data_IF_766858265451
#
_entry.id   IF_766858265451
#
_cell.length_a   1.000
_cell.length_b   1.000
_cell.length_c   1.000
_cell.angle_alpha   90.00
_cell.angle_beta   90.00
_cell.angle_gamma   90.00
#
_symmetry.space_group_name_H-M   'P 1'
#
loop_
_entity.id
_entity.type
_entity.pdbx_description
1 polymer ?
#
# COMPACT_ATOMS: atom_id res chain seq x y z
N UNK A 1 -40.68 -75.77 35.37
CA UNK A 1 -40.06 -74.08 35.50
C UNK A 1 -39.87 -73.93 34.71
N UNK A 2 -40.29 -73.05 33.65
CA UNK A 2 -39.74 -72.53 32.28
C UNK A 2 -39.43 -70.84 32.18
N UNK A 3 -38.14 -70.85 31.80
CA UNK A 3 -37.23 -69.03 32.27
C UNK A 3 -37.58 -68.63 30.88
N UNK A 4 -38.78 -68.09 30.79
CA UNK A 4 -38.63 -66.75 29.65
C UNK A 4 -37.74 -65.82 29.53
N UNK A 5 -36.78 -66.02 28.27
CA UNK A 5 -35.44 -65.29 28.07
C UNK A 5 -36.35 -63.86 27.83
N UNK A 6 -36.43 -62.92 28.42
CA UNK A 6 -36.24 -61.39 27.94
C UNK A 6 -35.48 -61.31 26.61
N UNK A 7 -36.41 -60.68 25.49
CA UNK A 7 -36.07 -60.62 24.00
C UNK A 7 -35.66 -58.96 24.47
N UNK A 8 -34.20 -58.65 24.34
CA UNK A 8 -33.78 -57.68 24.42
C UNK A 8 -33.86 -57.02 22.79
N UNK A 9 -35.17 -55.78 23.18
CA UNK A 9 -35.52 -54.87 22.10
C UNK A 9 -34.09 -53.86 21.42
N UNK A 10 -33.31 -54.04 20.20
CA UNK A 10 -32.47 -53.09 19.68
C UNK A 10 -33.16 -51.76 19.63
N UNK A 11 -32.86 -50.80 19.80
CA UNK A 11 -33.33 -49.38 19.79
C UNK A 11 -33.44 -48.80 18.22
N UNK A 12 -34.76 -48.50 17.70
CA UNK A 12 -35.16 -48.35 16.40
C UNK A 12 -34.72 -47.01 16.39
N UNK A 13 -33.53 -46.49 15.39
CA UNK A 13 -33.12 -45.15 15.51
C UNK A 13 -31.26 -45.30 15.26
N UNK A 14 -30.84 -46.08 15.97
CA UNK A 14 -29.23 -46.27 15.74
C UNK A 14 -28.39 -45.81 14.35
N UNK A 15 -29.26 -46.61 13.32
CA UNK A 15 -28.89 -46.10 11.88
C UNK A 15 -29.31 -44.61 11.75
N UNK A 16 -30.56 -44.09 11.94
CA UNK A 16 -30.81 -42.68 11.57
C UNK A 16 -29.73 -41.80 12.22
N UNK A 17 -29.21 -41.53 13.43
CA UNK A 17 -28.43 -41.10 14.54
C UNK A 17 -27.41 -41.40 13.57
N UNK A 18 -26.09 -42.82 13.18
CA UNK A 18 -25.23 -42.82 12.47
C UNK A 18 -25.02 -41.72 11.51
N UNK A 19 -25.78 -41.94 10.30
CA UNK A 19 -25.99 -41.21 8.87
C UNK A 19 -26.45 -39.52 9.02
N UNK A 20 -26.97 -39.68 10.37
CA UNK A 20 -27.08 -37.75 10.61
C UNK A 20 -25.35 -37.44 11.32
N UNK A 21 -24.49 -38.17 12.08
CA UNK A 21 -23.04 -37.69 12.22
C UNK A 21 -22.49 -38.11 11.05
N UNK A 22 -22.43 -38.83 10.23
CA UNK A 22 -21.72 -38.92 8.99
C UNK A 22 -21.90 -37.65 8.52
N UNK A 23 -23.18 -37.54 8.06
CA UNK A 23 -23.38 -36.47 6.99
C UNK A 23 -23.08 -35.12 7.60
N UNK A 24 -23.30 -34.55 9.00
CA UNK A 24 -22.67 -33.22 9.76
C UNK A 24 -21.14 -33.73 9.84
N UNK A 25 -20.16 -34.50 9.92
CA UNK A 25 -18.84 -34.77 9.92
C UNK A 25 -18.14 -34.18 8.27
N UNK A 26 -19.28 -35.07 7.34
CA UNK A 26 -18.68 -34.58 5.85
C UNK A 26 -18.88 -33.25 5.72
N UNK A 27 -20.05 -32.48 5.81
CA UNK A 27 -20.08 -31.12 6.13
C UNK A 27 -19.50 -30.53 6.04
N UNK A 28 -19.18 -30.54 7.59
CA UNK A 28 -18.20 -29.82 8.36
C UNK A 28 -17.01 -29.98 7.85
N UNK A 29 -16.15 -30.98 6.65
CA UNK A 29 -14.83 -31.09 6.61
C UNK A 29 -14.88 -30.39 4.93
N UNK A 30 -15.89 -30.49 4.37
CA UNK A 30 -16.43 -30.02 3.36
C UNK A 30 -15.97 -28.65 3.00
N UNK A 31 -16.84 -27.86 3.83
CA UNK A 31 -16.81 -26.85 3.91
C UNK A 31 -15.12 -26.26 4.58
N UNK A 32 -14.40 -26.27 5.75
CA UNK A 32 -13.05 -27.16 5.95
C UNK A 32 -12.32 -26.55 4.87
N UNK A 33 -12.34 -27.81 4.11
CA UNK A 33 -11.20 -28.09 2.82
C UNK A 33 -11.10 -26.78 1.74
N UNK A 34 -12.98 -26.49 1.57
CA UNK A 34 -13.19 -25.07 0.41
C UNK A 34 -12.69 -24.01 1.33
N UNK A 35 -12.60 -23.68 2.64
CA UNK A 35 -11.86 -22.56 3.04
C UNK A 35 -10.48 -22.85 2.84
N UNK A 36 -9.70 -23.48 3.56
CA UNK A 36 -8.59 -24.03 3.10
C UNK A 36 -8.07 -23.56 1.95
N UNK A 37 -8.56 -24.03 0.97
CA UNK A 37 -7.99 -24.15 -0.83
C UNK A 37 -8.58 -22.64 -1.10
N UNK A 38 -9.77 -22.02 -0.73
CA UNK A 38 -9.44 -20.56 -1.29
C UNK A 38 -9.22 -19.57 -1.17
N UNK A 39 -8.27 -19.64 0.45
CA UNK A 39 -7.55 -19.14 1.06
C UNK A 39 -6.11 -18.79 0.55
N UNK A 40 -5.32 -19.93 -0.22
CA UNK A 40 -4.01 -20.01 -0.76
C UNK A 40 -4.25 -19.35 -1.72
N UNK A 41 -4.97 -19.57 -3.56
CA UNK A 41 -4.67 -18.64 -4.35
C UNK A 41 -5.26 -16.74 -3.98
N UNK A 42 -5.54 -16.18 -2.91
CA UNK A 42 -5.82 -14.93 -2.03
C UNK A 42 -4.30 -14.41 -1.93
N UNK A 43 -3.79 -15.28 -0.97
CA UNK A 43 -2.28 -15.19 0.02
C UNK A 43 -1.44 -14.97 -1.58
N UNK A 44 -1.36 -15.69 -2.49
CA UNK A 44 -0.59 -16.11 -3.34
C UNK A 44 -0.65 -14.32 -4.26
N UNK A 45 -2.01 -13.83 -4.77
CA UNK A 45 -2.49 -12.92 -5.32
C UNK A 45 -2.15 -11.71 -4.52
N UNK A 46 -2.24 -11.48 -3.06
CA UNK A 46 -1.87 -10.41 -2.08
C UNK A 46 -0.77 -10.21 -2.37
N UNK A 47 -0.12 -11.20 -2.10
CA UNK A 47 1.71 -10.90 -2.40
C UNK A 47 2.55 -10.88 -3.58
N UNK A 48 1.69 -11.27 -4.95
CA UNK A 48 2.45 -10.51 -6.04
C UNK A 48 2.08 -9.38 -5.96
N UNK A 49 0.57 -8.85 -5.97
CA UNK A 49 0.66 -7.65 -5.79
C UNK A 49 1.46 -6.50 -5.28
N UNK A 50 1.34 -7.23 -3.65
CA UNK A 50 2.65 -6.18 -2.70
C UNK A 50 4.30 -6.34 -3.55
N UNK A 51 4.61 -7.26 -3.95
CA UNK A 51 5.98 -7.26 -4.88
C UNK A 51 5.74 -6.11 -6.16
N UNK A 52 5.05 -6.96 -7.05
CA UNK A 52 4.53 -5.54 -7.84
C UNK A 52 4.32 -3.90 -7.40
N UNK A 53 3.82 -3.86 -6.61
CA UNK A 53 3.90 -2.44 -5.45
C UNK A 53 5.57 -2.13 -5.16
N UNK A 54 5.87 -3.01 -5.08
CA UNK A 54 7.82 -2.28 -4.43
C UNK A 54 8.32 -2.17 -5.73
N UNK A 55 8.08 -3.48 -6.62
CA UNK A 55 9.15 -2.88 -7.35
C UNK A 55 8.76 -1.76 -8.33
N UNK A 56 7.20 -1.12 -8.45
CA UNK A 56 6.95 0.30 -8.86
C UNK A 56 7.53 1.16 -7.86
N UNK A 57 8.00 1.05 -6.48
CA UNK A 57 8.70 2.60 -5.87
C UNK A 57 9.81 2.36 -5.63
N UNK A 58 9.99 1.30 -5.90
CA UNK A 58 11.56 1.21 -6.06
C UNK A 58 12.42 1.85 -7.33
N UNK A 59 11.50 1.46 -8.52
CA UNK A 59 11.43 2.41 -10.22
C UNK A 59 11.28 4.20 -9.80
N UNK A 60 10.70 3.96 -9.01
CA UNK A 60 10.24 5.70 -8.55
C UNK A 60 11.64 5.53 -7.90
N UNK A 61 11.77 5.24 -6.56
CA UNK A 61 13.20 5.89 -6.19
C UNK A 61 14.58 5.97 -6.96
N UNK A 62 14.66 5.30 -7.93
CA UNK A 62 15.86 5.26 -9.18
C UNK A 62 15.99 6.43 -10.14
N UNK A 63 14.17 6.40 -10.47
CA UNK A 63 14.21 7.86 -11.15
C UNK A 63 13.97 8.83 -10.97
N UNK A 64 13.58 9.18 -9.81
CA UNK A 64 13.68 10.38 -8.88
C UNK A 64 15.15 10.61 -8.89
N UNK A 65 15.62 9.69 -7.75
CA UNK A 65 17.09 9.81 -7.53
C UNK A 65 17.93 10.23 -8.96
N UNK A 66 17.97 9.46 -9.90
CA UNK A 66 18.50 10.93 -11.02
C UNK A 66 18.00 12.13 -11.83
N UNK A 67 17.29 11.72 -11.28
CA UNK A 67 16.41 13.44 -11.77
C UNK A 67 16.99 14.37 -10.76
N UNK A 68 16.55 14.13 -9.77
CA UNK A 68 17.25 15.41 -8.51
C UNK A 68 18.60 15.23 -8.57
N UNK A 69 19.34 14.51 -9.02
CA UNK A 69 21.22 14.46 -8.90
C UNK A 69 21.47 15.44 -10.28
N UNK A 70 20.31 14.85 -12.15
CA UNK A 70 20.58 15.82 -12.71
C UNK A 70 20.16 17.15 -12.37
N UNK A 71 19.36 17.66 -11.96
CA UNK A 71 18.83 18.85 -11.85
C UNK A 71 19.85 19.84 -10.69
N UNK A 72 20.34 18.98 -10.11
CA UNK A 72 21.36 19.77 -8.97
C UNK A 72 23.00 19.99 -9.92
N UNK A 73 22.86 18.83 -10.54
CA UNK A 73 24.26 18.78 -11.84
C UNK A 73 23.86 20.31 -12.18
N UNK A 74 22.74 20.29 -12.88
CA UNK A 74 22.28 21.54 -14.15
C UNK A 74 22.67 22.83 -13.19
N UNK A 75 22.51 23.14 -11.83
CA UNK A 75 22.15 24.23 -11.29
C UNK A 75 20.88 24.58 -10.76
N UNK A 76 19.83 23.47 -11.34
CA UNK A 76 18.24 24.31 -11.70
C UNK A 76 17.48 24.47 -10.20
N UNK A 77 18.68 23.21 -9.22
CA UNK A 77 17.96 23.33 -8.07
C UNK A 77 18.81 23.46 -6.91
N UNK A 78 18.90 24.83 -6.38
CA UNK A 78 20.18 25.26 -4.97
C UNK A 78 20.13 25.02 -4.04
N UNK A 79 18.28 24.53 -3.44
CA UNK A 79 17.84 24.49 -2.20
C UNK A 79 16.67 23.63 -2.55
N UNK A 80 16.24 22.83 -1.98
CA UNK A 80 15.13 22.07 -1.89
C UNK A 80 13.44 22.67 -0.91
N UNK A 81 14.14 23.69 -0.65
CA UNK A 81 12.92 24.58 0.24
C UNK A 81 11.29 24.37 -0.79
N UNK A 82 11.38 25.04 -2.05
CA UNK A 82 10.58 25.34 -2.85
C UNK A 82 9.91 23.78 -3.22
N UNK A 83 10.52 22.79 -2.74
CA UNK A 83 10.25 21.24 -3.52
C UNK A 83 9.59 20.54 -2.46
N UNK A 84 9.58 20.81 -1.12
CA UNK A 84 8.80 20.36 -0.44
C UNK A 84 7.64 20.22 -0.41
N UNK A 85 6.92 18.71 -0.04
CA UNK A 85 5.16 18.87 0.33
C UNK A 85 5.17 19.00 1.08
N UNK A 86 4.24 20.34 1.68
CA UNK A 86 3.61 21.27 2.44
C UNK A 86 2.39 21.55 1.92
N UNK A 87 1.77 21.38 0.94
CA UNK A 87 0.41 21.09 0.97
C UNK A 87 -0.08 19.97 0.66
N UNK A 88 -1.33 19.66 1.09
CA UNK A 88 -2.08 20.69 2.27
C UNK A 88 -1.41 20.81 3.20
N UNK A 89 -1.46 21.76 3.79
CA UNK A 89 -0.82 22.48 4.62
C UNK A 89 -0.79 21.50 6.21
N UNK A 90 0.63 21.37 6.39
CA UNK A 90 0.90 20.04 7.61
C UNK A 90 0.73 19.21 7.56
N UNK A 91 1.14 18.49 6.20
CA UNK A 91 1.46 16.90 5.82
C UNK A 91 2.73 16.86 5.64
N UNK A 92 4.09 17.77 6.01
CA UNK A 92 5.14 17.48 6.42
C UNK A 92 5.43 17.66 7.98
N UNK A 93 4.35 18.33 8.67
CA UNK A 93 4.62 18.35 10.38
C UNK A 93 3.98 17.38 10.90
N UNK A 94 4.55 16.96 12.03
CA UNK A 94 4.43 15.53 13.22
C UNK A 94 3.51 16.33 14.12
N UNK A 95 3.58 17.24 14.42
CA UNK A 95 2.69 17.83 15.44
C UNK A 95 2.25 19.14 15.37
N UNK A 96 1.18 19.56 16.04
CA UNK A 96 0.49 20.70 15.85
C UNK A 96 1.08 21.35 16.88
N UNK A 97 1.23 22.61 16.55
CA UNK A 97 1.89 24.10 17.27
C UNK A 97 3.34 23.94 17.68
N UNK A 98 4.04 23.20 17.33
CA UNK A 98 5.30 22.26 17.61
C UNK A 98 5.56 21.39 19.25
N UNK A 99 4.11 21.00 19.56
CA UNK A 99 3.95 20.35 20.42
C UNK A 99 3.91 18.77 20.58
N UNK A 100 5.11 18.48 21.50
CA UNK A 100 4.74 16.94 21.50
C UNK A 100 3.73 15.77 21.90
N UNK A 101 2.71 16.63 22.80
CA UNK A 101 1.93 15.96 23.30
C UNK A 101 0.47 16.48 22.53
N UNK A 102 0.50 16.64 21.03
CA UNK A 102 -0.68 16.79 19.99
C UNK A 102 0.21 17.11 19.25
N UNK A 103 0.36 15.15 18.52
CA UNK A 103 0.82 15.07 17.36
C UNK A 103 -0.32 15.27 16.14
N UNK A 104 -0.50 15.51 14.91
CA UNK A 104 -0.67 16.31 13.50
C UNK A 104 -1.39 14.78 13.09
N UNK A 105 -2.89 14.85 12.74
CA UNK A 105 -3.46 14.03 12.19
C UNK A 105 -2.96 13.95 10.81
N UNK A 106 -2.86 15.20 9.87
CA UNK A 106 -2.39 15.34 8.39
C UNK A 106 -0.73 14.71 7.88
N UNK A 107 -0.19 14.50 9.00
CA UNK A 107 1.57 14.31 9.34
C UNK A 107 1.40 12.95 8.11
N UNK A 108 2.04 13.07 6.78
CA UNK A 108 2.22 11.75 6.16
C UNK A 108 2.28 10.48 5.92
N UNK A 109 3.20 10.22 7.33
CA UNK A 109 3.20 8.48 8.33
C UNK A 109 2.30 8.28 8.61
N UNK A 110 1.12 9.04 9.08
CA UNK A 110 -0.39 8.78 9.56
C UNK A 110 -1.13 8.56 8.41
N UNK A 111 -0.87 8.71 7.19
CA UNK A 111 -1.86 8.91 6.92
C UNK A 111 -1.77 7.63 5.20
N UNK A 112 -2.95 6.70 5.40
CA UNK A 112 -2.74 5.25 4.03
C UNK A 112 -1.89 5.80 3.05
N UNK A 113 -1.53 5.25 1.74
CA UNK A 113 -0.79 5.64 0.47
C UNK A 113 -2.02 6.47 0.11
N UNK A 114 -3.07 5.92 -0.08
CA UNK A 114 -4.64 6.07 -0.89
C UNK A 114 -4.67 6.93 -0.05
N UNK A 115 -4.43 7.62 1.31
CA UNK A 115 -4.89 9.01 2.05
C UNK A 115 -3.96 9.97 0.60
N UNK A 116 -2.93 9.71 0.85
CA UNK A 116 -1.88 10.89 0.39
C UNK A 116 -2.34 10.84 -1.32
N UNK A 117 -2.48 9.87 -1.81
CA UNK A 117 -2.48 9.81 -3.08
C UNK A 117 -3.88 10.48 -3.98
N UNK A 118 -4.78 10.81 -2.82
CA UNK A 118 -6.13 11.57 -2.41
C UNK A 118 -6.02 13.28 -2.14
N UNK A 119 -4.77 13.25 -1.52
CA UNK A 119 -4.95 14.84 -0.87
C UNK A 119 -3.92 15.47 -1.71
N UNK A 120 -2.99 14.24 -2.84
CA UNK A 120 -2.42 15.32 -3.85
C UNK A 120 -3.08 15.41 -5.34
N UNK A 121 -4.23 14.43 -6.02
CA UNK A 121 -5.15 14.77 -6.45
C UNK A 121 -6.22 14.72 -5.64
N UNK A 122 -6.93 16.21 -5.29
CA UNK A 122 -8.60 15.85 -5.01
C UNK A 122 -9.59 16.03 -6.16
N UNK A 123 -8.87 16.48 -7.07
CA UNK A 123 -10.07 16.26 -8.05
C UNK A 123 -9.98 15.37 -8.93
N UNK A 124 -9.58 14.21 -8.76
CA UNK A 124 -9.20 13.00 -9.47
C UNK A 124 -9.30 13.21 -11.12
N UNK A 125 -8.19 14.08 -11.43
CA UNK A 125 -7.97 14.47 -12.82
C UNK A 125 -6.94 13.47 -13.12
N UNK A 126 -6.20 12.98 -12.48
CA UNK A 126 -5.20 12.25 -12.66
C UNK A 126 -3.78 13.16 -12.94
N UNK A 127 -3.30 14.32 -12.39
CA UNK A 127 -2.69 15.24 -12.70
C UNK A 127 -2.79 15.70 -10.24
N UNK A 128 -1.31 16.03 -10.05
CA UNK A 128 -0.93 16.49 -8.82
C UNK A 128 -1.64 18.24 -8.98
N UNK A 129 -2.43 18.39 -7.95
CA UNK A 129 -3.10 19.59 -7.91
C UNK A 129 -1.76 20.56 -7.15
N UNK A 130 -0.27 20.27 -6.84
CA UNK A 130 0.81 20.80 -6.93
C UNK A 130 1.99 20.26 -7.56
N UNK A 131 2.22 20.11 -8.84
CA UNK A 131 2.63 19.32 -9.22
C UNK A 131 4.27 19.77 -9.01
N UNK A 132 4.71 21.00 -8.10
CA UNK A 132 6.45 21.26 -8.46
C UNK A 132 6.64 21.09 -6.85
N UNK A 133 5.58 19.98 -6.33
CA UNK A 133 6.08 19.81 -4.86
C UNK A 133 6.26 18.22 -5.05
N UNK A 134 5.76 17.37 -6.01
CA UNK A 134 5.83 16.16 -6.36
C UNK A 134 6.53 16.27 -7.50
N UNK A 135 7.87 15.60 -7.49
CA UNK A 135 9.08 14.90 -8.48
C UNK A 135 7.99 14.03 -9.11
N UNK A 136 7.25 12.76 -9.48
CA UNK A 136 6.98 12.36 -10.12
C UNK A 136 5.00 12.03 -9.42
N UNK A 137 4.34 12.38 -10.05
CA UNK A 137 3.04 11.61 -9.94
C UNK A 137 1.98 10.48 -11.05
N UNK A 138 1.63 9.41 -10.00
CA UNK A 138 1.30 8.49 -10.59
C UNK A 138 1.57 7.81 -11.98
N UNK A 139 3.36 8.17 -12.03
CA UNK A 139 3.74 7.50 -13.57
C UNK A 139 3.94 6.03 -13.37
N UNK A 140 3.40 5.75 -15.02
CA UNK A 140 3.51 4.41 -15.25
C UNK A 140 4.90 3.84 -15.70
N UNK A 141 5.37 2.77 -15.21
CA UNK A 141 6.76 2.55 -15.52
C UNK A 141 7.19 0.41 -16.35
N UNK A 142 6.34 0.45 -16.21
CA UNK A 142 6.00 -1.13 -16.64
C UNK A 142 5.70 -1.25 -18.08
N UNK A 143 6.30 -1.98 -18.98
CA UNK A 143 5.77 -2.37 -20.37
C UNK A 143 4.99 -3.41 -20.81
N UNK A 144 3.90 -3.05 -21.36
CA UNK A 144 3.48 -4.89 -21.53
C UNK A 144 3.88 -5.16 -22.80
N UNK A 145 3.50 -6.77 -23.33
CA UNK A 145 4.32 -7.52 -24.31
C UNK A 145 4.00 -7.06 -25.76
N UNK A 146 3.21 -5.47 -25.58
CA UNK A 146 3.28 -5.24 -27.00
C UNK A 146 4.43 -4.02 -27.34
N UNK A 147 4.81 -3.14 -25.69
CA UNK A 147 5.26 -2.47 -26.15
C UNK A 147 4.61 -1.08 -25.50
N UNK A 148 3.68 -1.06 -25.07
CA UNK A 148 2.73 0.19 -24.20
C UNK A 148 2.88 -0.27 -22.95
N UNK A 149 2.94 1.58 -22.68
CA UNK A 149 2.96 1.45 -20.97
C UNK A 149 2.18 1.01 -20.66
N UNK A 150 1.81 0.06 -19.08
CA UNK A 150 1.03 -0.86 -18.54
C UNK A 150 0.89 0.36 -17.00
N UNK A 151 -0.53 0.88 -17.67
CA UNK A 151 -1.06 1.98 -16.36
C UNK A 151 -1.62 1.61 -15.37
N UNK A 152 -1.54 -0.04 -15.26
CA UNK A 152 -1.84 -0.02 -13.63
C UNK A 152 -0.47 -0.22 -12.41
N UNK A 153 0.34 -0.04 -13.18
CA UNK A 153 1.49 -0.05 -12.25
C UNK A 153 2.50 1.06 -12.37
N UNK A 154 2.23 1.95 -11.07
CA UNK A 154 2.72 3.56 -11.22
C UNK A 154 2.91 3.65 -10.08
N UNK A 155 3.78 4.97 -9.79
CA UNK A 155 4.49 5.43 -8.64
C UNK A 155 4.64 6.49 -8.40
N UNK A 156 4.64 7.02 -7.22
CA UNK A 156 4.45 8.53 -6.88
C UNK A 156 5.45 8.82 -6.09
N UNK A 157 6.58 10.27 -6.31
CA UNK A 157 7.59 10.23 -5.49
C UNK A 157 7.62 12.05 -5.06
N UNK A 158 7.50 12.50 -3.87
CA UNK A 158 7.91 13.41 -3.42
C UNK A 158 8.86 13.68 -2.42
N UNK A 159 9.30 14.56 -1.91
CA UNK A 159 10.34 15.10 -0.98
C UNK A 159 9.61 15.63 0.36
N UNK A 160 10.52 15.37 1.07
CA UNK A 160 9.67 15.71 2.83
C UNK A 160 10.81 16.27 3.19
N UNK A 161 11.12 17.67 4.13
CA UNK A 161 11.55 18.13 4.99
C UNK A 161 11.76 17.31 5.90
N UNK A 162 12.71 16.59 6.58
CA UNK A 162 13.07 15.74 7.57
C UNK A 162 12.95 16.23 9.15
N UNK A 163 13.22 17.77 8.97
CA UNK A 163 13.39 18.59 10.18
C UNK A 163 12.03 19.83 10.29
N UNK A 164 10.35 19.45 9.52
CA UNK A 164 9.32 19.60 9.57
C UNK A 164 9.31 19.77 10.78
N UNK A 165 8.68 20.69 11.17
CA UNK A 165 8.04 21.20 12.53
C UNK A 165 9.04 21.07 13.55
N UNK A 166 10.42 21.40 13.29
CA UNK A 166 11.64 21.47 14.51
C UNK A 166 12.44 23.29 14.42
N UNK A 167 12.94 23.56 15.20
CA UNK A 167 13.92 24.91 14.75
C UNK A 167 15.06 25.17 14.23
N UNK A 168 15.43 24.17 13.59
CA UNK A 168 16.52 23.88 12.91
C UNK A 168 16.48 23.30 11.00
N UNK A 169 17.16 23.76 10.30
CA UNK A 169 16.19 23.57 9.00
C UNK A 169 17.76 23.90 8.28
N UNK A 170 18.11 22.50 7.55
CA UNK A 170 19.11 21.91 6.75
C UNK A 170 18.39 21.64 5.65
N UNK A 171 18.41 22.87 4.54
CA UNK A 171 18.57 22.53 2.92
C UNK A 171 18.90 21.29 2.17
N UNK A 172 19.39 20.64 2.58
CA UNK A 172 20.73 19.87 2.24
C UNK A 172 20.38 18.27 1.98
N UNK A 173 19.48 18.16 3.30
CA UNK A 173 19.23 16.32 2.96
C UNK A 173 17.71 17.09 3.27
N UNK A 174 16.98 15.68 2.85
CA UNK A 174 15.52 15.41 2.58
C UNK A 174 15.29 13.85 2.76
N UNK A 175 13.83 14.25 3.14
CA UNK A 175 13.17 12.22 3.33
C UNK A 175 12.40 12.12 1.49
N UNK A 176 12.93 11.53 1.10
CA UNK A 176 12.68 10.92 -0.25
C UNK A 176 11.80 10.04 0.09
N UNK A 177 10.34 10.24 -0.32
CA UNK A 177 8.80 9.79 0.06
C UNK A 177 8.45 8.88 -1.49
N UNK A 178 8.57 7.13 -1.73
CA UNK A 178 7.72 6.80 -2.98
C UNK A 178 6.99 6.23 -3.03
N UNK A 179 5.84 5.76 -3.42
CA UNK A 179 4.70 5.31 -3.12
C UNK A 179 4.81 4.66 -4.71
N UNK A 180 4.84 3.11 -4.71
CA UNK A 180 4.18 2.19 -5.60
C UNK A 180 2.72 1.55 -5.64
N UNK A 181 1.97 1.68 -6.56
CA UNK A 181 0.63 1.28 -6.63
C UNK A 181 -0.03 0.54 -7.65
N UNK A 182 -0.27 -0.73 -7.42
CA UNK A 182 -0.65 -1.45 -8.59
C UNK A 182 -2.85 -1.31 -8.14
N UNK A 183 -3.44 -1.25 -9.70
CA UNK A 183 -4.32 -1.02 -9.54
C UNK A 183 -5.49 -2.06 -10.54
N UNK A 184 -6.18 -2.03 -10.17
CA UNK A 184 -7.07 -3.37 -10.95
C UNK A 184 -7.52 -2.99 -12.61
N UNK A 185 -7.39 -1.80 -13.03
CA UNK A 185 -7.53 -1.74 -14.32
C UNK A 185 -6.75 -0.42 -14.32
N UNK A 186 -6.80 0.80 -15.69
CA UNK A 186 -5.27 1.43 -16.22
C UNK A 186 -5.63 2.74 -15.66
N UNK A 187 -6.87 2.87 -15.35
CA UNK A 187 -7.90 4.22 -14.92
C UNK A 187 -7.25 4.81 -14.03
N UNK A 188 -6.99 6.17 -13.31
CA UNK A 188 -6.20 6.46 -11.87
C UNK A 188 -7.36 6.18 -10.62
N UNK A 189 -8.79 6.11 -11.19
CA UNK A 189 -10.05 5.74 -10.36
C UNK A 189 -10.10 4.21 -10.23
N UNK A 190 -9.36 4.01 -10.85
CA UNK A 190 -9.69 1.51 -10.70
C UNK A 190 -8.96 1.81 -9.18
N UNK A 191 -9.70 0.55 -8.58
CA UNK A 191 -9.05 0.47 -7.06
C UNK A 191 -8.13 -0.04 -7.42
N UNK A 192 -7.15 0.03 -5.98
CA UNK A 192 -5.78 0.11 -5.80
C UNK A 192 -6.24 -1.64 -5.00
N UNK A 193 -5.06 -2.19 -5.91
CA UNK A 193 -4.60 -3.83 -5.20
C UNK A 193 -3.55 -3.92 -3.99
N UNK A 194 -2.67 -3.04 -3.83
CA UNK A 194 -1.96 -2.76 -3.25
C UNK A 194 -0.95 -1.73 -3.36
N UNK A 195 -0.60 -1.30 -2.52
CA UNK A 195 0.66 -0.41 -2.46
C UNK A 195 1.85 -0.67 -1.56
N UNK A 196 3.15 0.00 -2.00
CA UNK A 196 3.94 -0.33 -1.02
C UNK A 196 4.82 1.00 -0.98
N UNK A 197 5.32 1.69 0.11
CA UNK A 197 5.68 3.35 0.57
C UNK A 197 7.10 2.70 0.77
N UNK A 198 7.95 3.41 0.23
CA UNK A 198 9.72 3.28 0.43
C UNK A 198 9.75 5.01 1.07
N UNK A 199 10.70 5.12 2.06
CA UNK A 199 10.90 6.18 2.71
C UNK A 199 12.54 6.25 2.77
N UNK A 200 13.09 7.03 2.41
CA UNK A 200 14.76 7.12 2.20
C UNK A 200 15.11 8.45 2.78
N UNK A 201 16.04 8.23 3.32
CA UNK A 201 16.85 9.53 3.83
C UNK A 201 18.07 9.94 2.58
N UNK A 202 18.14 11.33 1.73
CA UNK A 202 19.13 11.23 1.36
C UNK A 202 19.67 12.40 1.34
N UNK A 203 20.82 12.34 1.84
CA UNK A 203 21.84 13.60 2.20
C UNK A 203 22.78 14.08 0.73
N UNK A 204 22.31 15.15 0.05
CA UNK A 204 23.19 15.37 -0.84
C UNK A 204 24.79 15.87 -0.48
N UNK A 205 26.05 15.30 -0.57
CA UNK A 205 27.36 15.32 -0.57
C UNK A 205 27.86 16.72 -0.62
N UNK A 206 28.41 17.76 0.08
CA UNK A 206 29.24 18.84 -0.50
C UNK A 206 30.15 18.79 -1.94
N UNK A 207 29.26 19.59 -2.70
CA UNK A 207 30.32 20.01 -3.86
C UNK A 207 31.72 20.59 -3.74
#
# INVERSE_FOLDING_TARGET
MEMKMAKKKQPKGSGLIAVILVLAFMLTVGVAVLTVTSSGPKVSASMRYQEEAFNAAEAGFDAARMTIEDSIAAGRWGSFADHYLTSPDGIDIPFLNMNLATPNPLYFRRLTDEQILRLLDQNSDGQADNPLQVVFFEEPFVYDRNGNLDLRYRYTVFIIDDEAGFNTTDPKDFLMVCIGVVRSGPEITDRILATCRLEIEIEVPEL
#
